data_IF_766854886625
#
_entry.id   IF_766854886625
#
_cell.length_a   1.000
_cell.length_b   1.000
_cell.length_c   1.000
_cell.angle_alpha   90.00
_cell.angle_beta   90.00
_cell.angle_gamma   90.00
#
_symmetry.space_group_name_H-M   'P 1'
#
loop_
_entity.id
_entity.type
_entity.pdbx_description
1 polymer ?
#
# COMPACT_ATOMS: atom_id res chain seq x y z
N UNK A 1 13.86 -0.42 16.13
CA UNK A 1 14.36 -1.62 15.93
C UNK A 1 15.79 -2.39 16.37
N UNK A 2 16.36 -1.04 17.27
CA UNK A 2 17.44 -1.64 17.97
C UNK A 2 16.71 -1.79 19.67
N UNK A 3 15.64 -1.86 19.79
CA UNK A 3 14.69 -2.09 20.74
C UNK A 3 14.42 -3.95 20.71
N UNK A 4 14.25 -4.20 19.55
CA UNK A 4 13.43 -5.37 19.14
C UNK A 4 14.76 -6.62 19.14
N UNK A 5 16.18 -6.00 18.62
CA UNK A 5 17.00 -7.08 18.75
C UNK A 5 17.40 -7.39 19.80
N UNK A 6 17.56 -6.40 20.71
CA UNK A 6 17.68 -6.85 22.17
C UNK A 6 16.75 -7.63 22.92
N UNK A 7 15.60 -7.48 22.14
CA UNK A 7 14.39 -8.22 23.08
C UNK A 7 14.00 -9.51 22.98
N UNK A 8 14.83 -10.22 21.89
CA UNK A 8 14.61 -11.83 21.57
C UNK A 8 15.80 -12.53 22.63
N UNK A 9 15.40 -13.43 22.52
CA UNK A 9 15.75 -14.77 23.78
C UNK A 9 16.50 -15.79 22.94
N UNK A 10 17.91 -16.26 23.04
CA UNK A 10 18.21 -17.04 22.86
C UNK A 10 17.51 -18.64 22.62
N UNK A 11 16.72 -19.04 24.18
CA UNK A 11 15.78 -20.27 24.19
C UNK A 11 14.58 -20.47 23.73
N UNK A 12 14.06 -19.12 23.19
CA UNK A 12 12.44 -19.18 22.81
C UNK A 12 12.54 -18.90 21.47
N UNK A 13 11.25 -19.49 21.25
CA UNK A 13 10.85 -19.12 19.59
C UNK A 13 9.51 -17.64 19.97
N UNK A 14 9.92 -16.82 18.78
CA UNK A 14 9.17 -15.69 19.33
C UNK A 14 8.81 -15.01 18.01
N UNK A 15 8.19 -13.82 18.23
CA UNK A 15 7.56 -12.85 17.00
C UNK A 15 7.70 -11.82 17.16
N UNK A 16 8.50 -11.20 15.95
CA UNK A 16 8.41 -9.36 16.41
C UNK A 16 7.93 -8.96 14.93
N UNK A 17 7.33 -7.71 15.28
CA UNK A 17 6.94 -6.92 13.99
C UNK A 17 7.80 -5.21 14.10
N UNK A 18 7.95 -5.06 13.11
CA UNK A 18 8.30 -3.56 12.87
C UNK A 18 8.66 -2.96 11.15
N UNK A 19 8.37 -1.55 11.29
CA UNK A 19 8.20 -1.11 10.38
C UNK A 19 9.56 -0.34 9.88
N UNK A 20 10.38 -0.59 8.81
CA UNK A 20 11.51 -0.16 8.21
C UNK A 20 11.47 0.75 7.08
N UNK A 21 11.92 1.86 7.12
CA UNK A 21 11.86 2.53 6.19
C UNK A 21 13.11 2.57 5.12
N UNK A 22 13.15 2.38 3.46
CA UNK A 22 14.41 2.28 3.10
C UNK A 22 14.32 3.99 2.36
N UNK A 23 16.01 4.61 2.30
CA UNK A 23 16.20 5.69 1.97
C UNK A 23 15.01 6.60 1.90
N UNK A 24 14.39 6.93 1.06
CA UNK A 24 13.32 8.43 0.43
C UNK A 24 11.98 7.44 0.44
N UNK A 25 12.31 6.23 0.48
CA UNK A 25 10.74 5.53 -0.33
C UNK A 25 9.63 6.11 0.49
N UNK A 26 8.31 6.55 -0.38
CA UNK A 26 7.51 7.15 -0.13
C UNK A 26 6.87 6.22 1.11
N UNK A 27 6.48 4.50 1.64
CA UNK A 27 6.14 3.57 2.02
C UNK A 27 7.03 3.13 3.05
N UNK A 28 6.49 3.16 4.40
CA UNK A 28 7.42 1.66 5.02
C UNK A 28 6.57 0.77 4.87
N UNK A 29 7.67 -0.57 5.30
CA UNK A 29 7.53 -1.72 4.95
C UNK A 29 7.58 -2.40 6.02
N UNK A 30 6.43 -3.73 6.37
CA UNK A 30 6.12 -3.93 7.76
C UNK A 30 7.04 -4.99 7.52
N UNK A 31 7.84 -5.66 8.79
CA UNK A 31 8.49 -7.02 8.31
C UNK A 31 7.79 -7.72 9.48
N UNK A 32 7.68 -8.80 9.62
CA UNK A 32 7.43 -10.31 10.16
C UNK A 32 9.02 -11.04 10.76
N UNK A 33 9.23 -10.56 12.23
CA UNK A 33 10.61 -11.42 12.46
C UNK A 33 10.10 -12.56 13.02
N UNK A 34 10.29 -13.72 12.56
CA UNK A 34 10.15 -15.34 13.42
C UNK A 34 11.74 -15.67 13.73
N UNK A 35 11.90 -15.59 14.88
CA UNK A 35 13.00 -15.78 15.81
C UNK A 35 12.81 -17.02 15.98
N UNK A 36 14.23 -17.78 15.77
CA UNK A 36 13.99 -19.25 16.31
C UNK A 36 15.37 -19.72 16.64
N UNK A 37 15.82 -18.78 17.88
CA UNK A 37 16.98 -18.73 18.66
C UNK A 37 17.54 -20.05 19.02
N UNK A 38 18.55 -20.41 19.06
CA UNK A 38 19.61 -21.36 18.97
C UNK A 38 19.51 -22.73 19.78
N UNK A 39 18.35 -21.98 21.22
CA UNK A 39 18.17 -23.34 22.23
C UNK A 39 16.89 -24.02 21.39
N UNK A 40 15.79 -22.93 20.49
CA UNK A 40 15.10 -23.88 20.37
C UNK A 40 14.71 -25.01 19.83
N UNK A 41 14.37 -26.65 20.47
CA UNK A 41 14.26 -27.73 19.95
C UNK A 41 13.87 -27.76 18.30
N UNK A 42 14.66 -28.37 17.62
CA UNK A 42 13.91 -28.77 16.35
C UNK A 42 12.09 -29.09 16.15
N UNK A 43 11.84 -30.16 16.80
CA UNK A 43 10.41 -30.43 17.45
C UNK A 43 9.82 -29.22 17.06
N UNK A 44 10.25 -28.26 17.92
CA UNK A 44 9.16 -26.80 17.91
C UNK A 44 9.18 -25.99 16.52
N UNK A 45 10.24 -26.04 15.90
CA UNK A 45 10.50 -25.56 14.38
C UNK A 45 9.58 -26.04 13.60
N UNK A 46 9.71 -27.34 13.73
CA UNK A 46 8.69 -28.50 12.75
C UNK A 46 7.07 -28.51 13.19
N UNK A 47 6.63 -28.35 14.34
CA UNK A 47 5.55 -27.96 14.59
C UNK A 47 4.90 -26.34 14.10
N UNK A 48 6.08 -25.30 14.06
CA UNK A 48 5.85 -23.99 13.52
C UNK A 48 6.59 -23.39 12.23
N UNK A 49 6.36 -24.35 11.57
CA UNK A 49 6.94 -24.46 9.82
C UNK A 49 5.53 -23.12 9.66
N UNK A 50 4.30 -23.68 9.58
CA UNK A 50 3.39 -22.97 9.23
C UNK A 50 2.79 -21.15 10.01
N UNK A 51 3.75 -20.94 11.14
CA UNK A 51 3.26 -20.00 11.73
C UNK A 51 3.23 -18.69 11.07
N UNK A 52 4.54 -18.37 10.26
CA UNK A 52 4.72 -17.27 9.24
C UNK A 52 3.72 -16.59 8.70
N UNK A 53 3.32 -18.05 7.59
CA UNK A 53 2.22 -17.74 7.06
C UNK A 53 0.54 -17.13 6.94
N UNK A 54 0.36 -18.04 8.83
CA UNK A 54 -0.86 -17.93 9.12
C UNK A 54 -0.66 -16.22 10.08
N UNK A 55 0.21 -15.51 10.30
CA UNK A 55 0.74 -14.57 11.04
C UNK A 55 0.24 -13.63 9.99
N UNK A 56 0.88 -13.67 8.40
CA UNK A 56 0.89 -13.12 7.48
C UNK A 56 -0.29 -12.73 6.89
N UNK A 57 -1.37 -13.87 7.22
CA UNK A 57 -2.69 -13.94 6.90
C UNK A 57 -3.04 -13.18 7.78
N UNK A 58 -3.47 -13.10 9.16
CA UNK A 58 -3.65 -12.69 10.31
C UNK A 58 -3.68 -11.25 10.22
N UNK A 59 -2.48 -10.91 10.09
CA UNK A 59 -2.23 -9.75 9.93
C UNK A 59 -1.70 -8.88 9.19
N UNK A 60 -2.74 -8.63 8.10
CA UNK A 60 -2.77 -7.85 6.84
C UNK A 60 -1.97 -6.73 7.13
N UNK A 61 -1.13 -6.41 6.12
CA UNK A 61 0.19 -5.55 5.61
C UNK A 61 1.44 -6.30 5.94
N UNK A 62 1.59 -7.15 6.64
CA UNK A 62 3.34 -7.91 6.46
C UNK A 62 3.55 -8.35 5.00
N UNK A 63 4.58 -6.88 4.62
CA UNK A 63 5.24 -7.10 3.00
C UNK A 63 6.18 -8.21 3.04
N UNK A 64 6.91 -8.60 4.31
CA UNK A 64 7.88 -9.72 3.98
C UNK A 64 8.04 -10.71 5.72
N UNK A 65 8.56 -11.34 5.83
CA UNK A 65 8.86 -12.49 7.04
C UNK A 65 10.22 -12.65 6.97
N UNK A 66 10.96 -12.38 7.77
CA UNK A 66 12.50 -12.51 8.02
C UNK A 66 12.48 -13.86 9.30
N UNK A 67 12.98 -15.04 8.71
CA UNK A 67 13.70 -15.68 9.90
C UNK A 67 14.89 -15.46 10.35
N UNK A 68 14.82 -15.64 11.64
CA UNK A 68 16.10 -15.37 12.12
C UNK A 68 16.50 -15.97 13.58
N UNK A 69 17.76 -16.17 13.81
CA UNK A 69 17.90 -17.67 14.62
C UNK A 69 19.27 -16.46 15.79
N UNK A 70 19.96 -15.66 15.16
CA UNK A 70 21.12 -14.86 16.10
C UNK A 70 20.62 -13.38 15.89
N UNK A 71 21.28 -12.08 16.60
CA UNK A 71 21.25 -11.05 16.68
C UNK A 71 21.22 -10.47 15.49
N UNK A 72 22.47 -10.87 14.93
CA UNK A 72 23.32 -10.25 13.21
C UNK A 72 22.28 -10.71 12.09
N UNK A 73 21.22 -11.37 12.78
CA UNK A 73 20.19 -11.81 11.12
C UNK A 73 18.82 -10.40 11.48
N UNK A 74 18.86 -9.75 12.73
CA UNK A 74 17.93 -8.90 13.10
C UNK A 74 18.43 -7.41 13.22
N UNK A 75 19.63 -7.45 13.28
CA UNK A 75 20.29 -6.20 12.90
C UNK A 75 19.95 -4.77 11.67
N UNK A 76 19.94 -3.76 11.92
CA UNK A 76 19.15 -2.71 11.14
C UNK A 76 19.58 -2.88 9.85
N UNK A 77 20.89 -3.15 9.62
CA UNK A 77 21.73 -3.47 8.14
C UNK A 77 21.18 -4.84 7.61
N UNK A 78 21.13 -6.04 8.51
CA UNK A 78 20.64 -7.37 7.42
C UNK A 78 18.81 -6.75 7.13
N UNK A 79 17.98 -6.18 8.16
CA UNK A 79 16.63 -6.02 7.62
C UNK A 79 16.58 -4.94 6.53
N UNK A 80 17.32 -3.97 6.86
CA UNK A 80 17.74 -2.79 4.94
C UNK A 80 17.80 -3.42 3.97
N UNK A 81 18.58 -4.59 4.05
CA UNK A 81 19.32 -5.61 3.10
C UNK A 81 18.04 -6.43 2.41
N UNK A 82 17.32 -6.96 3.25
CA UNK A 82 15.78 -7.99 2.98
C UNK A 82 14.61 -6.89 2.38
N UNK A 83 15.13 -5.30 3.15
CA UNK A 83 13.71 -4.58 2.57
C UNK A 83 14.18 -4.08 1.37
N UNK A 84 15.23 -3.72 1.14
CA UNK A 84 15.47 -2.78 -0.28
C UNK A 84 15.30 -3.57 -1.56
N UNK A 85 15.31 -4.94 -1.34
CA UNK A 85 14.88 -5.68 -2.42
C UNK A 85 13.54 -5.85 -2.30
N UNK A 86 12.57 -5.41 -1.52
CA UNK A 86 11.25 -5.50 -1.44
C UNK A 86 10.47 -4.49 -3.11
N UNK A 87 9.15 -5.09 -3.75
CA UNK A 87 8.62 -4.30 -4.50
C UNK A 87 8.19 -2.78 -3.60
N UNK A 88 8.18 -1.84 -4.94
CA UNK A 88 8.09 -0.41 -4.66
C UNK A 88 8.87 -0.09 -3.43
N UNK A 89 9.81 -0.78 -3.53
CA UNK A 89 11.25 0.20 -2.69
C UNK A 89 12.14 0.84 -3.52
N UNK A 90 12.66 0.15 -4.74
CA UNK A 90 13.89 1.01 -5.69
C UNK A 90 12.84 1.91 -6.72
N UNK A 91 11.23 1.52 -6.50
CA UNK A 91 11.08 2.61 -7.59
C UNK A 91 10.93 4.10 -8.06
N UNK A 92 11.86 4.21 -8.85
CA UNK A 92 12.56 5.60 -8.97
C UNK A 92 10.86 5.84 -9.63
N UNK A 93 9.91 6.76 -8.84
CA UNK A 93 8.87 7.48 -9.80
C UNK A 93 9.63 8.65 -10.47
N UNK A 94 9.39 8.72 -12.12
CA UNK A 94 9.80 9.30 -13.03
C UNK A 94 8.94 11.23 -12.09
N UNK A 95 9.76 12.05 -11.48
CA UNK A 95 9.04 12.93 -11.62
C UNK A 95 9.35 13.49 -13.15
N UNK A 96 7.73 13.88 -13.09
CA UNK A 96 7.46 14.38 -14.23
C UNK A 96 8.14 15.92 -13.41
N UNK A 97 8.91 16.27 -13.84
CA UNK A 97 9.35 17.90 -14.00
C UNK A 97 8.51 18.42 -14.74
N UNK A 98 7.51 19.37 -14.27
CA UNK A 98 6.93 20.03 -15.10
C UNK A 98 7.52 20.88 -16.14
N UNK A 99 8.53 20.70 -16.81
CA UNK A 99 8.67 21.25 -17.96
C UNK A 99 7.38 21.93 -18.92
N UNK A 100 6.82 22.72 -18.32
CA UNK A 100 5.59 23.75 -18.84
C UNK A 100 6.63 24.05 -19.45
N UNK A 101 6.80 23.97 -20.66
CA UNK A 101 6.88 24.94 -21.98
C UNK A 101 5.50 25.13 -22.32
N UNK A 102 5.33 26.53 -21.65
CA UNK A 102 3.56 26.88 -22.11
C UNK A 102 3.83 27.83 -23.41
N UNK A 103 3.60 26.38 -24.20
CA UNK A 103 3.10 27.26 -25.68
C UNK A 103 1.49 27.43 -25.75
N UNK A 104 1.23 28.80 -25.50
CA UNK A 104 0.24 29.29 -25.41
C UNK A 104 -0.32 28.91 -27.01
N UNK A 105 -1.66 27.97 -26.66
CA UNK A 105 -2.29 27.32 -27.61
C UNK A 105 -3.25 28.78 -28.55
N UNK A 106 -2.34 28.70 -29.85
CA UNK A 106 -2.83 29.91 -30.47
C UNK A 106 -4.38 29.77 -30.67
N UNK A 107 -5.15 30.54 -30.21
CA UNK A 107 -6.64 31.44 -30.15
C UNK A 107 -7.07 30.70 -31.41
N UNK A 108 -8.35 29.29 -31.33
CA UNK A 108 -8.86 29.08 -31.97
C UNK A 108 -10.57 29.31 -32.15
N UNK A 109 -10.54 30.74 -33.26
CA UNK A 109 -11.48 31.18 -33.50
C UNK A 109 -12.70 30.42 -33.54
N UNK A 110 -13.58 30.13 -32.61
CA UNK A 110 -15.03 29.27 -32.97
C UNK A 110 -16.13 30.46 -33.70
N UNK A 111 -16.44 29.92 -34.99
CA UNK A 111 -17.51 30.20 -35.75
C UNK A 111 -18.61 30.00 -35.24
N UNK A 112 -18.75 30.73 -34.74
CA UNK A 112 -20.23 30.84 -34.18
C UNK A 112 -21.06 31.81 -34.50
N UNK A 113 -22.18 31.26 -35.16
CA UNK A 113 -23.34 32.06 -35.96
C UNK A 113 -24.51 31.69 -35.39
N UNK A 114 -25.07 32.85 -34.77
CA UNK A 114 -26.31 32.78 -33.54
C UNK A 114 -27.22 32.36 -34.57
N UNK A 115 -28.12 31.43 -33.84
CA UNK A 115 -29.43 30.89 -34.48
C UNK A 115 -30.29 31.72 -33.99
N UNK A 116 -31.12 32.95 -34.77
CA UNK A 116 -32.43 33.65 -34.70
C UNK A 116 -33.62 32.83 -34.49
N UNK A 117 -34.21 32.73 -33.10
CA UNK A 117 -35.64 32.04 -32.91
C UNK A 117 -36.14 32.77 -33.17
N UNK A 118 -36.96 32.54 -34.63
CA UNK A 118 -38.60 33.04 -34.71
C UNK A 118 -39.63 32.12 -33.73
N UNK A 119 -40.84 32.91 -33.25
CA UNK A 119 -41.39 32.49 -32.68
C UNK A 119 -42.08 30.97 -32.72
N UNK A 120 -42.54 30.05 -32.44
CA UNK A 120 -43.16 30.36 -31.79
C UNK A 120 -44.23 29.34 -30.61
N UNK A 121 -44.31 29.44 -29.09
CA UNK A 121 -45.37 28.82 -28.05
C UNK A 121 -46.26 28.08 -28.80
N UNK A 122 -46.81 26.86 -28.57
CA UNK A 122 -47.75 26.50 -28.35
C UNK A 122 -47.32 25.43 -27.29
N UNK A 123 -47.91 25.60 -26.08
CA UNK A 123 -48.62 25.07 -24.66
C UNK A 123 -49.79 24.36 -25.24
N UNK A 124 -49.37 22.57 -24.75
CA UNK A 124 -50.45 21.92 -23.93
C UNK A 124 -50.01 20.71 -23.65
N UNK A 125 -50.42 20.61 -22.55
CA UNK A 125 -50.15 19.48 -21.14
C UNK A 125 -50.62 18.19 -21.06
N UNK A 126 -49.77 17.40 -20.43
CA UNK A 126 -49.41 15.84 -20.62
C UNK A 126 -48.81 15.12 -20.64
N UNK A 127 -48.12 14.32 -19.83
CA UNK A 127 -48.62 13.16 -18.42
C UNK A 127 -47.55 13.54 -17.63
N UNK A 128 -48.02 13.69 -15.89
CA UNK A 128 -47.36 13.23 -15.07
C UNK A 128 -47.08 11.63 -15.36
N UNK A 129 -46.09 11.23 -15.36
CA UNK A 129 -45.71 9.90 -15.04
C UNK A 129 -44.02 9.27 -14.20
N UNK A 130 -43.82 9.27 -13.02
CA UNK A 130 -42.85 8.13 -12.06
C UNK A 130 -41.35 8.23 -13.35
N UNK A 131 -40.04 7.76 -12.46
CA UNK A 131 -39.93 7.49 -10.89
C UNK A 131 -38.98 8.27 -10.23
N UNK A 132 -39.28 8.72 -9.00
CA UNK A 132 -38.28 9.02 -8.18
C UNK A 132 -37.96 8.08 -7.11
N UNK A 133 -36.58 7.28 -7.11
CA UNK A 133 -35.92 7.04 -5.63
C UNK A 133 -36.64 6.04 -5.02
N UNK A 134 -36.35 4.61 -4.43
CA UNK A 134 -36.23 4.17 -2.92
C UNK A 134 -34.98 4.09 -2.79
N UNK A 135 -34.47 4.54 -1.59
CA UNK A 135 -34.22 4.04 -0.43
C UNK A 135 -34.43 3.84 0.39
N UNK A 136 -33.89 3.41 1.66
CA UNK A 136 -34.09 2.92 2.85
C UNK A 136 -34.74 1.74 4.03
N UNK A 137 -33.50 0.77 3.95
CA UNK A 137 -33.56 0.14 5.08
C UNK A 137 -34.67 -0.11 6.26
N UNK A 138 -34.60 -1.51 6.68
CA UNK A 138 -35.09 -1.67 7.92
C UNK A 138 -34.64 -3.20 7.79
#
# INVERSE_FOLDING_TARGET
MEELSTSFTAGRLQYGIGAVRWGASASAKIVLIQWQGEGVPSSRLVTTANHGSELKRFLRGIHVILIARNEEDVDMESILRVVSRLPGVNETVPTLTEISEFTQPKAVGTTYQPVKPKKSILISPAILSFFQIYNILI
#
